data_IF_596525580590
#
_entry.id   IF_596525580590
#
_cell.length_a   1.000
_cell.length_b   1.000
_cell.length_c   1.000
_cell.angle_alpha   90.00
_cell.angle_beta   90.00
_cell.angle_gamma   90.00
#
_symmetry.space_group_name_H-M   'P 1'
#
loop_
_entity.id
_entity.type
_entity.pdbx_description
1 polymer ?
#
# COMPACT_ATOMS: atom_id res chain seq x y z
N UNK A 1 -2.76 4.33 -0.44
CA UNK A 1 -2.67 5.85 -0.96
C UNK A 1 -2.54 6.69 -0.64
N UNK A 2 -3.59 6.80 0.89
CA UNK A 2 -3.81 7.83 1.67
C UNK A 2 -2.42 8.15 2.67
N UNK A 3 -1.48 7.16 2.90
CA UNK A 3 -0.44 7.45 4.12
C UNK A 3 0.56 8.27 3.16
N UNK A 4 0.91 7.24 1.75
CA UNK A 4 1.41 7.59 0.50
C UNK A 4 1.84 9.00 0.54
N UNK A 5 0.20 9.93 -0.01
CA UNK A 5 -0.05 10.95 -0.75
C UNK A 5 0.67 12.08 0.81
N UNK A 6 0.04 11.63 1.98
CA UNK A 6 0.18 12.88 2.92
C UNK A 6 1.77 12.52 3.45
N UNK A 7 2.44 11.68 3.27
CA UNK A 7 4.17 11.98 3.67
C UNK A 7 5.24 11.94 2.49
N UNK A 8 4.79 11.91 1.60
CA UNK A 8 5.35 12.88 0.20
C UNK A 8 5.16 14.13 0.21
N UNK A 9 3.93 14.86 0.67
CA UNK A 9 3.82 15.75 0.57
C UNK A 9 4.18 16.95 1.59
N UNK A 10 3.86 15.96 2.70
CA UNK A 10 3.81 16.74 3.78
C UNK A 10 5.30 16.82 4.50
N UNK A 11 5.73 15.48 3.98
CA UNK A 11 7.46 15.14 5.19
C UNK A 11 8.29 16.46 5.03
N UNK A 12 8.38 16.96 3.68
CA UNK A 12 9.09 18.04 3.66
C UNK A 12 9.01 19.78 4.52
N UNK A 13 7.85 19.25 4.43
CA UNK A 13 6.93 21.12 5.91
C UNK A 13 7.04 20.40 7.04
N UNK A 14 6.81 19.48 7.50
CA UNK A 14 6.82 19.01 9.01
C UNK A 14 8.03 18.80 9.05
N UNK A 15 8.97 18.60 8.74
CA UNK A 15 10.99 18.27 9.04
C UNK A 15 11.34 19.67 9.15
N UNK A 16 10.79 20.73 8.42
CA UNK A 16 11.26 22.14 9.05
C UNK A 16 10.49 22.75 10.14
N UNK A 17 9.66 22.41 10.03
CA UNK A 17 8.96 22.25 11.81
C UNK A 17 9.32 22.01 13.05
N UNK A 18 10.00 20.50 12.53
CA UNK A 18 10.86 20.49 13.59
C UNK A 18 12.38 20.52 13.55
N UNK A 19 12.80 21.86 12.95
CA UNK A 19 13.92 22.44 13.21
C UNK A 19 14.97 22.28 12.17
N UNK A 20 14.49 21.40 11.13
CA UNK A 20 15.60 21.42 10.03
C UNK A 20 15.31 22.85 9.11
N UNK A 21 16.40 22.93 8.33
CA UNK A 21 16.49 23.61 7.02
C UNK A 21 15.36 23.34 6.20
N UNK A 22 15.04 24.79 5.34
CA UNK A 22 14.45 24.03 4.17
C UNK A 22 15.19 22.94 3.12
N UNK A 23 16.22 23.10 3.15
CA UNK A 23 17.13 22.39 2.38
C UNK A 23 17.11 20.67 2.73
N UNK A 24 16.99 20.43 3.92
CA UNK A 24 17.37 19.36 4.86
C UNK A 24 15.84 18.68 4.23
N UNK A 25 14.82 19.36 4.38
CA UNK A 25 13.50 18.85 4.15
C UNK A 25 13.40 18.43 2.71
N UNK A 26 13.65 19.46 1.63
CA UNK A 26 13.93 18.75 0.35
C UNK A 26 14.52 17.63 -0.06
N UNK A 27 15.81 17.70 0.42
CA UNK A 27 16.54 15.84 0.71
C UNK A 27 15.56 14.96 1.36
N UNK A 28 14.97 15.08 2.01
CA UNK A 28 14.25 14.33 2.90
C UNK A 28 13.44 13.74 1.99
N UNK A 29 12.60 14.57 1.49
CA UNK A 29 11.50 14.29 0.32
C UNK A 29 12.40 13.65 -1.06
N UNK A 30 13.26 14.08 -1.40
CA UNK A 30 14.37 13.42 -2.53
C UNK A 30 14.67 11.88 -2.16
N UNK A 31 15.11 11.86 -0.97
CA UNK A 31 15.13 10.50 -0.19
C UNK A 31 13.96 9.06 -0.23
N UNK A 32 12.25 9.91 0.08
CA UNK A 32 11.54 9.03 0.29
C UNK A 32 11.09 8.89 -0.83
N UNK A 33 11.34 9.45 -1.99
CA UNK A 33 11.00 9.59 -3.37
C UNK A 33 12.09 8.35 -4.11
N UNK A 34 13.38 8.45 -3.65
CA UNK A 34 14.21 7.39 -4.08
C UNK A 34 14.07 5.62 -3.63
N UNK A 35 13.74 6.16 -2.45
CA UNK A 35 13.82 4.77 -1.91
C UNK A 35 12.09 4.36 -2.19
N UNK A 36 10.76 5.05 -2.42
CA UNK A 36 9.85 4.60 -3.01
C UNK A 36 9.70 3.81 -5.19
N UNK A 37 10.74 4.40 -5.69
CA UNK A 37 11.41 3.90 -6.95
C UNK A 37 11.77 2.63 -6.91
N UNK A 38 12.64 2.33 -5.58
CA UNK A 38 13.30 0.99 -5.32
C UNK A 38 12.42 0.07 -4.92
N UNK A 39 11.41 0.68 -3.98
CA UNK A 39 10.40 -0.33 -3.24
C UNK A 39 9.71 -0.93 -4.17
N UNK A 40 8.96 0.02 -5.19
CA UNK A 40 8.38 -0.64 -6.13
C UNK A 40 9.43 -1.72 -7.40
N UNK A 41 10.50 -1.07 -7.92
CA UNK A 41 11.43 -2.48 -8.31
C UNK A 41 11.28 -3.24 -7.99
N UNK A 42 11.49 -3.70 -6.32
CA UNK A 42 11.64 -4.80 -5.23
C UNK A 42 10.22 -5.51 -5.20
N UNK A 43 9.54 -4.86 -4.97
CA UNK A 43 8.03 -5.43 -5.21
C UNK A 43 7.81 -6.17 -6.36
N UNK A 44 8.12 -5.56 -7.48
CA UNK A 44 7.71 -6.11 -9.16
C UNK A 44 8.75 -7.33 -8.88
N UNK A 45 9.55 -7.12 -8.76
CA UNK A 45 10.72 -8.43 -8.66
C UNK A 45 10.01 -10.09 -7.91
N UNK A 46 10.07 -9.12 -6.63
CA UNK A 46 9.38 -10.50 -5.40
C UNK A 46 8.47 -11.27 -5.66
N UNK A 47 7.44 -10.36 -6.54
CA UNK A 47 6.16 -10.73 -7.15
C UNK A 47 6.16 -11.75 -8.31
N UNK A 48 7.24 -12.51 -8.75
CA UNK A 48 7.74 -13.29 -10.12
C UNK A 48 8.02 -14.15 -9.22
N UNK A 49 8.13 -14.60 -7.67
CA UNK A 49 8.82 -15.59 -7.28
C UNK A 49 7.34 -15.92 -5.87
N UNK A 50 6.59 -14.77 -5.23
CA UNK A 50 6.24 -15.05 -4.25
C UNK A 50 4.73 -14.54 -4.48
N UNK A 51 3.55 -14.78 -3.73
CA UNK A 51 2.33 -14.70 -4.29
C UNK A 51 2.71 -13.10 -3.67
N UNK A 52 1.31 -12.10 -4.98
CA UNK A 52 1.58 -10.68 -4.36
C UNK A 52 0.61 -10.58 -3.20
N UNK A 53 0.11 -11.29 -2.43
CA UNK A 53 -0.90 -11.23 -1.25
C UNK A 53 -0.53 -11.01 -0.65
N UNK A 54 0.30 -12.13 -0.01
CA UNK A 54 0.87 -12.45 0.97
C UNK A 54 2.42 -10.93 1.50
N UNK A 55 2.74 -11.26 0.21
CA UNK A 55 3.90 -9.98 -0.07
C UNK A 55 3.15 -8.72 0.23
N UNK A 56 2.44 -8.57 -0.21
CA UNK A 56 1.41 -7.26 0.19
C UNK A 56 1.20 -6.72 1.79
N UNK A 57 0.46 -7.94 2.52
CA UNK A 57 0.25 -7.90 3.62
C UNK A 57 1.80 -7.10 4.59
N UNK A 58 3.06 -8.18 4.12
CA UNK A 58 4.15 -8.18 4.60
C UNK A 58 4.57 -6.94 4.66
N UNK A 59 4.41 -6.23 3.25
CA UNK A 59 4.67 -4.70 3.31
C UNK A 59 4.03 -3.73 3.96
N UNK A 60 3.25 -3.49 4.18
CA UNK A 60 2.05 -2.57 4.63
C UNK A 60 1.78 -2.67 6.21
N UNK A 61 2.73 -4.38 6.65
CA UNK A 61 2.70 -4.35 8.18
C UNK A 61 4.41 -3.91 8.54
N UNK A 62 5.25 -3.67 7.24
CA UNK A 62 6.16 -2.82 7.25
C UNK A 62 6.74 -1.77 7.40
N UNK A 63 5.55 -1.10 6.45
CA UNK A 63 5.31 0.04 6.51
C UNK A 63 5.20 0.66 7.41
N UNK A 64 3.55 -0.02 8.47
CA UNK A 64 3.24 0.70 9.37
C UNK A 64 4.76 0.59 10.40
N UNK A 65 5.38 0.09 10.69
CA UNK A 65 6.29 -0.12 11.63
C UNK A 65 7.49 1.26 11.38
N UNK A 66 7.97 1.09 10.07
CA UNK A 66 9.17 1.92 9.86
C UNK A 66 8.36 3.27 9.56
N UNK A 67 6.75 3.67 9.46
CA UNK A 67 6.59 5.15 9.76
C UNK A 67 6.63 5.56 11.27
N UNK A 68 6.12 4.28 12.28
CA UNK A 68 6.11 5.06 13.71
C UNK A 68 7.72 5.00 14.00
N UNK A 69 8.58 4.24 13.46
CA UNK A 69 9.68 4.46 14.05
C UNK A 69 10.54 5.66 13.10
N UNK A 70 10.32 5.90 12.29
CA UNK A 70 10.39 7.68 11.40
C UNK A 70 10.38 8.92 12.76
N UNK A 71 9.49 8.31 13.11
CA UNK A 71 8.64 9.47 14.45
C UNK A 71 9.67 9.85 15.24
N UNK A 72 10.04 8.18 16.41
CA UNK A 72 11.03 8.58 17.19
C UNK A 72 12.70 9.06 16.36
N UNK A 73 13.10 8.75 15.53
CA UNK A 73 14.09 9.05 15.12
C UNK A 73 14.64 10.54 14.81
N UNK A 74 13.54 11.12 14.51
CA UNK A 74 13.45 12.89 14.70
C UNK A 74 15.10 13.75 15.22
N UNK A 75 15.47 13.05 16.38
CA UNK A 75 16.03 13.49 17.48
C UNK A 75 17.62 12.94 16.32
N UNK A 76 17.54 11.99 15.76
CA UNK A 76 18.90 11.94 14.77
C UNK A 76 19.34 11.86 13.33
N UNK A 77 19.69 13.24 12.43
CA UNK A 77 19.32 13.76 11.28
C UNK A 77 19.77 12.09 10.21
N UNK A 78 20.76 11.49 10.31
CA UNK A 78 21.18 9.84 10.10
C UNK A 78 20.60 8.91 10.00
N UNK A 79 19.45 8.88 11.15
CA UNK A 79 18.72 7.91 10.89
C UNK A 79 17.46 7.99 10.44
N UNK A 80 17.15 9.65 10.75
CA UNK A 80 16.34 10.27 9.85
C UNK A 80 15.73 9.90 8.50
N UNK A 81 17.28 10.12 7.79
CA UNK A 81 17.20 10.00 6.43
C UNK A 81 17.29 8.31 5.68
N UNK A 82 18.09 7.74 6.65
CA UNK A 82 17.81 6.28 6.45
C UNK A 82 16.38 5.86 6.00
N UNK A 83 15.42 6.19 7.35
CA UNK A 83 14.36 5.47 7.71
C UNK A 83 13.08 6.66 6.42
N UNK A 84 13.68 7.80 6.15
CA UNK A 84 12.98 8.37 5.15
C UNK A 84 12.79 7.33 3.87
N UNK A 85 13.85 6.78 3.58
CA UNK A 85 14.37 6.03 2.48
C UNK A 85 13.61 4.83 2.49
N UNK A 86 13.52 4.36 3.99
CA UNK A 86 12.91 3.09 3.98
C UNK A 86 11.47 3.51 4.01
N UNK A 87 10.54 4.06 5.01
CA UNK A 87 9.35 4.97 4.35
C UNK A 87 8.88 4.87 3.08
N UNK A 88 9.67 5.50 2.23
CA UNK A 88 9.19 5.07 0.60
C UNK A 88 9.54 4.19 0.03
N UNK A 89 10.14 3.32 0.07
CA UNK A 89 10.08 2.10 -0.43
C UNK A 89 9.23 1.34 0.30
N UNK A 90 8.44 1.05 1.35
CA UNK A 90 8.21 0.49 2.13
C UNK A 90 6.33 1.05 1.51
N UNK A 91 6.07 2.12 1.15
CA UNK A 91 4.62 2.51 0.93
C UNK A 91 4.55 2.28 -0.18
N UNK A 92 5.71 2.74 -0.91
CA UNK A 92 5.77 2.47 -2.87
C UNK A 92 5.64 0.91 -3.04
N UNK A 93 6.38 0.38 -2.21
CA UNK A 93 6.04 -1.08 -2.22
C UNK A 93 4.14 -1.39 -2.58
N UNK A 94 3.45 -0.99 -1.33
CA UNK A 94 2.23 -0.91 -0.87
C UNK A 94 1.54 -0.61 -1.56
N UNK A 95 1.90 0.58 -2.48
CA UNK A 95 1.04 1.24 -3.72
C UNK A 95 1.20 0.06 -4.66
N UNK A 96 2.37 -0.04 -5.56
CA UNK A 96 2.11 -1.36 -6.26
C UNK A 96 2.10 -2.54 -6.24
N UNK A 97 1.77 -3.27 -4.58
CA UNK A 97 1.29 -4.50 -4.57
C UNK A 97 -0.30 -4.49 -4.27
N UNK A 98 -0.86 -3.23 -4.13
CA UNK A 98 -2.42 -2.82 -4.64
C UNK A 98 -3.06 -2.94 -5.96
N UNK A 99 -1.91 -2.57 -6.70
CA UNK A 99 -2.17 -2.06 -8.30
C UNK A 99 -2.05 -3.81 -8.79
N UNK A 100 -1.35 -4.47 -7.90
CA UNK A 100 -1.12 -6.08 -8.36
C UNK A 100 -2.28 -7.06 -8.54
N UNK A 101 -2.70 -6.85 -6.91
CA UNK A 101 -3.54 -7.60 -6.03
C UNK A 101 -5.03 -6.92 -6.65
N UNK A 102 -5.34 -5.97 -6.56
CA UNK A 102 -6.73 -5.57 -7.13
C UNK A 102 -7.40 -6.12 -8.44
N UNK A 103 -6.75 -6.40 -9.66
CA UNK A 103 -7.41 -6.59 -10.87
C UNK A 103 -7.52 -8.58 -10.70
N UNK A 104 -7.09 -9.19 -9.50
CA UNK A 104 -6.81 -10.74 -8.93
C UNK A 104 -8.09 -10.67 -8.56
N UNK A 105 -8.72 -9.59 -7.60
CA UNK A 105 -10.07 -9.53 -6.30
C UNK A 105 -11.37 -9.88 -8.09
N UNK A 106 -11.00 -9.79 -8.82
CA UNK A 106 -12.26 -9.40 -9.89
C UNK A 106 -12.20 -10.62 -10.89
N UNK A 107 -13.85 -10.96 -11.35
CA UNK A 107 -13.28 -11.91 -12.25
C UNK A 107 -13.41 -11.17 -13.96
N UNK A 108 -12.75 -12.26 -14.49
CA UNK A 108 -12.52 -11.63 -16.07
C UNK A 108 -13.07 -10.34 -16.63
N UNK A 109 -14.96 -10.67 -16.39
CA UNK A 109 -15.56 -9.54 -17.14
C UNK A 109 -15.56 -8.18 -16.57
N UNK A 110 -15.64 -8.46 -15.37
CA UNK A 110 -15.29 -7.32 -13.89
C UNK A 110 -14.16 -6.65 -13.77
N UNK A 111 -13.27 -7.21 -14.33
CA UNK A 111 -11.98 -6.53 -13.83
C UNK A 111 -11.32 -5.81 -14.38
N UNK A 112 -11.56 -5.41 -15.58
CA UNK A 112 -11.05 -3.45 -15.52
C UNK A 112 -11.99 -2.48 -15.19
N UNK A 113 -13.63 -2.74 -15.14
CA UNK A 113 -14.50 -1.64 -14.11
C UNK A 113 -13.91 -2.51 -12.83
N UNK A 114 -14.53 -3.20 -11.99
CA UNK A 114 -13.80 -3.28 -10.60
C UNK A 114 -12.73 -2.59 -9.98
N UNK A 115 -11.32 -2.77 -11.08
CA UNK A 115 -10.23 -2.17 -10.75
C UNK A 115 -10.13 -0.20 -11.11
N UNK A 116 -10.70 -0.08 -11.54
CA UNK A 116 -11.14 1.20 -11.97
C UNK A 116 -11.88 2.02 -10.85
N UNK A 117 -12.78 1.20 -10.25
CA UNK A 117 -13.38 1.70 -9.20
C UNK A 117 -12.76 2.10 -8.12
N UNK A 118 -12.08 0.53 -7.48
CA UNK A 118 -11.21 0.81 -6.82
C UNK A 118 -9.92 1.90 -6.72
N UNK A 119 -9.54 2.13 -7.70
CA UNK A 119 -8.60 2.72 -7.93
C UNK A 119 -8.74 4.19 -7.74
N UNK A 120 -10.24 4.79 -8.21
CA UNK A 120 -10.90 5.87 -8.06
C UNK A 120 -10.96 6.24 -6.94
N UNK A 121 -11.59 5.44 -5.90
CA UNK A 121 -11.96 5.16 -4.64
C UNK A 121 -11.13 5.76 -3.86
N UNK A 122 -9.66 4.92 -3.94
CA UNK A 122 -8.11 5.12 -3.42
C UNK A 122 -7.97 6.41 -3.93
N UNK A 123 -8.10 7.29 -4.82
CA UNK A 123 -7.41 8.57 -5.60
C UNK A 123 -8.32 9.42 -4.54
N UNK A 124 -9.57 9.07 -4.58
CA UNK A 124 -10.29 10.25 -3.56
C UNK A 124 -9.65 10.38 -2.15
N UNK A 125 -9.47 9.70 -1.55
CA UNK A 125 -8.45 9.38 0.00
C UNK A 125 -7.17 10.02 -0.11
N UNK A 126 -6.84 9.91 -1.61
CA UNK A 126 -5.05 10.46 -1.90
C UNK A 126 -5.33 12.36 -1.89
N UNK A 127 -6.51 12.40 -2.62
CA UNK A 127 -6.42 13.68 -2.27
C UNK A 127 -7.36 14.06 -1.01
N UNK A 128 -7.76 13.43 -0.33
CA UNK A 128 -8.28 14.29 1.16
C UNK A 128 -6.91 13.78 1.97
N UNK A 129 -6.05 13.44 1.60
CA UNK A 129 -4.73 13.11 2.93
C UNK A 129 -4.21 14.85 3.08
N UNK A 130 -3.20 15.45 1.98
CA UNK A 130 -2.91 17.14 2.16
C UNK A 130 -3.88 18.01 3.22
N UNK A 131 -5.26 18.16 2.38
CA UNK A 131 -6.53 18.65 3.06
C UNK A 131 -6.62 18.04 4.55
N UNK A 132 -6.53 16.98 4.94
CA UNK A 132 -7.10 16.58 6.14
C UNK A 132 -5.89 16.61 7.34
N UNK A 133 -4.84 16.95 6.35
CA UNK A 133 -3.14 17.23 7.22
C UNK A 133 -3.34 18.84 7.59
N UNK A 134 -3.58 19.66 6.47
CA UNK A 134 -3.59 21.02 7.10
C UNK A 134 -4.99 21.56 7.42
N UNK A 135 -5.48 20.66 7.91
CA UNK A 135 -6.60 20.68 8.77
C UNK A 135 -6.39 20.63 10.16
N UNK A 136 -5.57 19.75 10.37
CA UNK A 136 -5.32 18.87 11.70
C UNK A 136 -4.21 19.93 12.04
N UNK A 137 -3.08 20.18 11.61
CA UNK A 137 -1.86 20.70 11.41
C UNK A 137 -2.47 21.77 12.25
N UNK A 138 -3.80 22.80 11.38
CA UNK A 138 -4.31 24.48 12.02
C UNK A 138 -5.29 24.12 13.40
N UNK A 139 -5.52 22.63 13.52
CA UNK A 139 -5.80 22.69 14.55
C UNK A 139 -5.02 21.83 16.02
N UNK A 140 -3.56 22.06 15.85
CA UNK A 140 -2.85 22.09 16.84
C UNK A 140 -2.32 20.53 17.03
N UNK A 141 -2.87 19.49 15.89
CA UNK A 141 -1.81 18.26 15.93
C UNK A 141 -0.37 18.59 15.83
N UNK A 142 0.14 17.66 16.29
CA UNK A 142 1.43 17.50 16.08
C UNK A 142 2.26 16.75 14.89
N UNK A 143 3.25 16.95 13.88
CA UNK A 143 3.43 16.01 13.37
C UNK A 143 3.84 14.30 13.73
N UNK A 144 3.87 13.97 14.68
CA UNK A 144 4.21 13.16 15.68
C UNK A 144 2.62 12.29 15.65
N UNK A 145 1.77 13.33 15.81
CA UNK A 145 0.07 12.72 15.63
C UNK A 145 -0.46 12.44 14.22
N UNK A 146 -0.15 12.99 13.38
CA UNK A 146 0.34 12.79 11.89
C UNK A 146 0.50 12.17 11.56
N UNK A 147 1.91 11.55 12.03
CA UNK A 147 2.54 10.16 11.21
C UNK A 147 1.96 9.15 11.99
N UNK A 148 1.63 8.97 13.33
CA UNK A 148 0.54 7.64 13.87
C UNK A 148 -0.42 7.73 13.01
N UNK A 149 -1.20 8.94 12.76
CA UNK A 149 -2.60 8.45 11.78
C UNK A 149 -1.98 8.18 10.40
N UNK A 150 -0.95 8.22 9.51
CA UNK A 150 -0.85 7.24 8.65
C UNK A 150 -0.07 6.36 8.87
N UNK A 151 0.13 5.55 10.03
CA UNK A 151 0.89 4.39 10.47
C UNK A 151 -0.42 3.34 10.28
N UNK A 152 -1.70 4.11 11.64
CA UNK A 152 -2.34 3.47 11.40
C UNK A 152 -3.73 3.27 10.34
N UNK A 153 -3.35 3.74 9.28
CA UNK A 153 -4.36 3.51 7.79
C UNK A 153 -3.53 2.42 6.98
N UNK A 154 -2.10 2.34 7.19
CA UNK A 154 -1.73 1.54 6.60
C UNK A 154 -1.32 -0.11 7.21
N UNK A 155 -1.91 0.41 8.81
CA UNK A 155 -2.29 -1.46 9.78
C UNK A 155 -3.51 -1.32 9.71
N UNK A 156 -4.49 -0.67 8.94
CA UNK A 156 -6.11 -1.18 8.58
C UNK A 156 -6.06 -1.76 7.38
N UNK A 157 -5.17 -1.31 6.40
CA UNK A 157 -5.13 -2.08 5.22
C UNK A 157 -4.46 -3.42 5.12
N UNK A 158 -3.69 -3.25 6.14
CA UNK A 158 -2.81 -5.06 5.95
C UNK A 158 -3.95 -5.82 6.99
N UNK A 159 -4.72 -5.63 8.13
CA UNK A 159 -6.03 -6.01 8.42
C UNK A 159 -6.77 -6.69 7.86
N UNK A 160 -7.64 -5.50 6.82
CA UNK A 160 -8.77 -5.70 5.59
C UNK A 160 -8.00 -6.43 4.87
N UNK A 161 -6.91 -6.85 4.10
CA UNK A 161 -6.50 -8.05 3.44
C UNK A 161 -6.22 -9.58 4.23
N UNK A 162 -5.91 -9.46 5.61
CA UNK A 162 -6.34 -10.35 6.28
C UNK A 162 -7.47 -11.15 6.33
N UNK A 163 -8.69 -10.00 6.35
CA UNK A 163 -9.98 -10.73 6.60
C UNK A 163 -10.40 -11.02 5.36
N UNK A 164 -9.73 -10.12 4.07
CA UNK A 164 -10.17 -10.61 2.74
C UNK A 164 -9.00 -12.14 2.10
N UNK A 165 -8.64 -12.51 2.37
CA UNK A 165 -7.45 -13.57 2.34
C UNK A 165 -8.55 -14.83 3.48
N UNK A 166 -8.62 -14.85 4.84
CA UNK A 166 -9.16 -15.52 5.03
C UNK A 166 -11.22 -16.24 4.86
N UNK A 167 -11.85 -14.59 4.46
CA UNK A 167 -12.95 -15.29 3.32
C UNK A 167 -12.74 -15.92 1.81
N UNK A 168 -11.53 -15.73 1.11
CA UNK A 168 -11.53 -16.24 0.18
C UNK A 168 -11.19 -17.65 0.68
N UNK A 169 -10.40 -18.17 1.29
CA UNK A 169 -9.79 -19.50 1.30
C UNK A 169 -11.37 -20.48 2.25
N UNK A 170 -12.43 -19.95 2.75
CA UNK A 170 -13.05 -20.32 3.29
C UNK A 170 -14.53 -20.68 1.79
N UNK A 171 -14.57 -19.57 1.25
CA UNK A 171 -14.91 -19.81 0.11
C UNK A 171 -14.93 -20.55 -0.98
N UNK A 172 -13.07 -21.02 -1.21
CA UNK A 172 -12.54 -22.20 -1.99
C UNK A 172 -12.90 -23.43 -1.14
N UNK A 173 -13.25 -23.42 0.66
CA UNK A 173 -12.86 -25.07 1.11
C UNK A 173 -15.23 -25.26 1.05
N UNK A 174 -15.71 -24.58 1.08
CA UNK A 174 -16.98 -24.42 0.62
C UNK A 174 -17.31 -24.88 -0.71
N UNK A 175 -16.96 -24.39 -1.71
CA UNK A 175 -16.62 -24.58 -3.17
C UNK A 175 -17.05 -26.25 -3.23
N UNK A 176 -18.72 -26.46 -3.69
CA UNK A 176 -19.41 -28.11 -4.23
C UNK A 176 -17.51 -29.03 -5.08
N UNK A 177 -17.45 -29.72 -4.88
CA UNK A 177 -16.63 -30.24 -5.95
C UNK A 177 -17.08 -30.40 -6.93
N UNK A 178 -16.23 -30.39 -8.38
CA UNK A 178 -17.06 -30.28 -9.26
C UNK A 178 -17.79 -31.47 -9.92
N UNK A 179 -18.79 -31.77 -10.39
CA UNK A 179 -19.31 -32.57 -10.35
C UNK A 179 -18.78 -33.25 -11.16
N UNK A 180 -18.76 -34.60 -11.21
CA UNK A 180 -18.31 -35.43 -12.24
C UNK A 180 -18.76 -35.07 -13.85
N UNK A 181 -20.03 -34.43 -14.26
CA UNK A 181 -20.45 -33.96 -15.61
C UNK A 181 -19.56 -32.79 -16.13
N UNK A 182 -19.41 -32.02 -14.72
CA UNK A 182 -18.13 -31.02 -15.73
C UNK A 182 -16.72 -31.24 -15.88
N UNK A 183 -16.37 -32.40 -15.49
CA UNK A 183 -15.41 -32.83 -15.52
C UNK A 183 -15.03 -33.71 -16.97
N UNK A 184 -15.96 -34.09 -17.52
CA UNK A 184 -16.45 -34.75 -18.64
C UNK A 184 -16.61 -33.77 -19.65
N UNK A 185 -17.17 -33.12 -19.50
CA UNK A 185 -17.19 -31.64 -20.74
C UNK A 185 -16.09 -31.13 -20.93
N UNK A 186 -15.29 -31.05 -19.64
CA UNK A 186 -13.82 -30.46 -20.04
C UNK A 186 -12.93 -31.11 -20.63
N UNK A 187 -12.75 -32.88 -20.33
CA UNK A 187 -12.01 -33.68 -21.47
C UNK A 187 -12.76 -33.71 -22.99
N UNK A 188 -13.87 -33.93 -23.15
CA UNK A 188 -14.69 -33.85 -24.67
C UNK A 188 -13.84 -33.19 -25.47
N UNK A 189 -13.46 -33.73 -26.91
CA UNK A 189 -13.12 -33.32 -27.73
C UNK A 189 -13.31 -31.97 -27.85
N UNK A 190 -12.73 -31.34 -28.29
CA UNK A 190 -13.31 -30.02 -29.55
C UNK A 190 -13.67 -30.28 -30.57
N UNK A 191 -13.85 -31.47 -31.19
CA UNK A 191 -14.68 -32.00 -32.63
C UNK A 191 -16.16 -32.21 -31.88
N UNK A 192 -16.47 -32.28 -31.31
CA UNK A 192 -18.06 -32.60 -30.43
C UNK A 192 -18.83 -31.27 -29.96
N UNK A 193 -18.26 -29.93 -30.22
CA UNK A 193 -18.76 -28.85 -29.89
C UNK A 193 -19.71 -27.98 -30.96
N UNK A 194 -19.98 -28.64 -32.41
CA UNK A 194 -20.35 -27.88 -33.32
C UNK A 194 -21.77 -28.00 -33.32
#
# INVERSE_FOLDING_TARGET
MFAYNFTSQWTPKLLTEEGLTSQQGVIGGIMLSFGGTIGALIFGFLTTKIDSRPLLIVSCLVASGVLVGFIFSTSIPTLMFSLGVGVGLTLNACITGLYTVAPEAYPSALRTTGTGAAIGIARVGATLAPILAGYLLSSGWTPTGLYTLAGATALLAALSLFGVRAYSAKIADEAPASTPADAALSDAPLTSRV
#
